data_IF_286285953062
#
_entry.id   IF_286285953062
#
_cell.length_a   1.000
_cell.length_b   1.000
_cell.length_c   1.000
_cell.angle_alpha   90.00
_cell.angle_beta   90.00
_cell.angle_gamma   90.00
#
_symmetry.space_group_name_H-M   'P 1'
#
loop_
_entity.id
_entity.type
_entity.pdbx_description
1 polymer ?
#
# COMPACT_ATOMS: atom_id res chain seq x y z
N UNK A 1 -5.07 -63.47 11.77
CA UNK A 1 -3.80 -62.26 11.77
C UNK A 1 -4.45 -61.05 12.90
N UNK A 2 -3.36 -60.63 13.90
CA UNK A 2 -3.45 -59.79 14.90
C UNK A 2 -3.98 -58.34 14.57
N UNK A 3 -4.49 -57.30 14.37
CA UNK A 3 -4.86 -56.10 14.29
C UNK A 3 -3.71 -55.30 14.91
N UNK A 4 -3.02 -54.20 13.79
CA UNK A 4 -2.03 -53.50 13.89
C UNK A 4 -2.53 -52.58 14.87
N UNK A 5 -1.00 -52.32 15.86
CA UNK A 5 -0.92 -51.66 17.29
C UNK A 5 -1.15 -49.75 16.78
N UNK A 6 -1.70 -49.47 17.75
CA UNK A 6 -2.56 -47.94 17.52
C UNK A 6 -1.00 -46.97 17.20
N UNK A 7 -1.10 -46.16 16.56
CA UNK A 7 -0.58 -45.00 16.32
C UNK A 7 -0.03 -44.22 17.55
N UNK A 8 0.89 -44.20 17.52
CA UNK A 8 1.66 -43.31 18.77
C UNK A 8 0.89 -42.01 18.22
N UNK A 9 0.55 -40.67 18.84
CA UNK A 9 0.49 -38.87 18.49
C UNK A 9 2.05 -38.76 18.31
N UNK A 10 2.27 -38.41 16.84
CA UNK A 10 3.45 -37.75 16.50
C UNK A 10 3.46 -36.03 17.30
N UNK A 11 4.28 -35.65 18.06
CA UNK A 11 4.97 -34.88 18.23
C UNK A 11 4.78 -33.50 17.44
N UNK A 12 4.01 -32.67 17.43
CA UNK A 12 3.16 -31.10 16.88
C UNK A 12 4.67 -30.36 17.14
N UNK A 13 5.45 -30.49 15.47
CA UNK A 13 6.89 -29.61 15.07
C UNK A 13 6.54 -28.02 15.00
N UNK A 14 6.35 -27.46 15.62
CA UNK A 14 6.45 -26.11 15.89
C UNK A 14 7.39 -25.13 15.67
N UNK A 15 8.02 -25.75 14.18
CA UNK A 15 9.20 -24.71 13.78
C UNK A 15 8.49 -24.23 12.45
N UNK A 16 7.92 -23.03 12.11
CA UNK A 16 7.91 -22.13 11.37
C UNK A 16 8.60 -20.94 11.91
N UNK A 17 9.68 -20.87 12.50
CA UNK A 17 10.75 -19.64 12.30
C UNK A 17 11.01 -19.05 11.22
N UNK A 18 10.20 -17.99 11.46
CA UNK A 18 9.55 -16.57 10.76
C UNK A 18 11.24 -16.41 11.46
N UNK A 19 12.30 -16.02 10.75
CA UNK A 19 13.41 -15.04 11.37
C UNK A 19 13.01 -13.78 10.86
N UNK A 20 12.64 -12.99 12.14
CA UNK A 20 12.58 -12.05 12.61
C UNK A 20 14.21 -11.41 11.87
N UNK A 21 14.10 -10.54 10.77
CA UNK A 21 15.55 -9.76 10.62
C UNK A 21 15.95 -9.38 11.87
N UNK A 22 17.46 -9.72 12.03
CA UNK A 22 18.15 -9.54 13.19
C UNK A 22 17.67 -7.55 13.09
N UNK A 23 17.44 -7.55 14.86
CA UNK A 23 17.49 -6.41 15.25
C UNK A 23 18.72 -5.38 15.71
N UNK A 24 19.19 -5.66 14.74
CA UNK A 24 20.41 -4.14 14.28
C UNK A 24 20.06 -3.36 13.31
N UNK A 25 19.00 -2.39 13.16
CA UNK A 25 18.59 -1.58 12.28
C UNK A 25 18.77 -0.68 13.48
N UNK A 26 19.90 0.25 13.03
CA UNK A 26 19.62 1.69 13.00
C UNK A 26 18.71 2.51 12.30
N UNK A 27 17.13 1.87 12.42
CA UNK A 27 16.17 2.32 12.01
C UNK A 27 16.08 3.95 12.50
N UNK A 28 16.82 4.66 11.43
CA UNK A 28 17.12 6.11 11.66
C UNK A 28 15.60 6.59 11.91
N UNK A 29 14.80 7.36 12.76
CA UNK A 29 13.61 7.60 13.07
C UNK A 29 13.40 8.27 11.59
N UNK A 30 12.30 7.68 10.94
CA UNK A 30 12.29 8.12 9.48
C UNK A 30 11.31 9.54 9.93
N UNK A 31 12.33 10.71 9.77
CA UNK A 31 11.34 11.85 9.92
C UNK A 31 9.90 11.73 8.57
N UNK A 32 8.38 11.58 9.60
CA UNK A 32 7.68 11.77 8.78
C UNK A 32 7.03 12.47 8.05
N UNK A 33 7.63 13.97 8.56
CA UNK A 33 7.24 15.06 8.33
C UNK A 33 8.40 15.73 6.98
N UNK A 34 9.42 15.19 6.84
CA UNK A 34 10.57 15.89 6.07
C UNK A 34 10.27 15.59 3.99
N UNK A 35 9.07 14.98 3.79
CA UNK A 35 9.12 14.67 2.43
C UNK A 35 7.87 14.83 1.95
N UNK A 36 7.20 16.17 2.29
CA UNK A 36 6.00 16.58 1.22
C UNK A 36 6.49 17.09 -0.15
N UNK A 37 6.68 16.74 -1.02
CA UNK A 37 7.30 17.26 -2.26
C UNK A 37 6.53 18.35 -2.88
N UNK A 38 7.31 19.16 -3.23
CA UNK A 38 6.13 20.86 -3.70
C UNK A 38 5.83 20.47 -5.34
N UNK A 39 4.67 19.72 -5.14
CA UNK A 39 3.77 19.62 -6.33
C UNK A 39 2.38 19.92 -6.68
N UNK A 40 2.18 21.08 -5.54
CA UNK A 40 1.00 21.97 -5.71
C UNK A 40 0.95 23.55 -6.06
N UNK A 41 0.92 23.56 -7.26
CA UNK A 41 1.34 25.02 -8.17
C UNK A 41 1.56 24.75 -9.23
N UNK A 42 0.10 24.52 -9.95
CA UNK A 42 -0.24 25.85 -11.35
C UNK A 42 -1.31 25.36 -11.86
N UNK A 43 -2.24 26.40 -11.63
CA UNK A 43 -3.05 27.42 -12.47
C UNK A 43 -3.93 26.53 -13.42
N UNK A 44 -5.39 26.95 -13.38
CA UNK A 44 -6.32 26.69 -13.87
C UNK A 44 -6.32 28.25 -14.60
N UNK A 45 -6.13 27.94 -15.82
CA UNK A 45 -6.48 28.99 -17.34
C UNK A 45 -7.63 28.61 -17.83
N UNK A 46 -8.92 29.08 -18.08
CA UNK A 46 -9.79 29.40 -18.95
C UNK A 46 -9.45 29.81 -19.76
N UNK A 47 -9.68 29.02 -21.60
CA UNK A 47 -10.06 29.36 -22.47
C UNK A 47 -10.78 29.32 -23.58
N UNK A 48 -11.90 29.88 -23.90
CA UNK A 48 -13.25 29.37 -24.43
C UNK A 48 -12.53 29.29 -26.01
N UNK A 49 -12.94 28.19 -26.85
CA UNK A 49 -12.77 28.65 -28.68
C UNK A 49 -13.38 27.06 -29.40
N UNK A 50 -14.45 27.28 -29.44
CA UNK A 50 -15.20 26.33 -30.73
C UNK A 50 -14.91 26.43 -32.19
N UNK A 51 -15.06 25.04 -32.93
CA UNK A 51 -14.86 25.30 -34.12
C UNK A 51 -14.73 23.60 -34.97
N UNK A 52 -15.62 22.79 -34.76
CA UNK A 52 -16.26 22.13 -36.12
C UNK A 52 -15.06 21.77 -36.57
N UNK A 53 -14.93 19.85 -36.85
CA UNK A 53 -14.18 19.02 -37.67
C UNK A 53 -14.67 17.59 -37.56
N UNK A 54 -15.75 17.11 -38.42
CA UNK A 54 -15.67 15.73 -38.42
C UNK A 54 -14.67 15.02 -39.16
N UNK A 55 -14.49 14.09 -37.94
CA UNK A 55 -13.25 12.61 -38.42
C UNK A 55 -12.23 12.68 -38.06
N UNK A 56 -11.23 11.71 -37.42
CA UNK A 56 -11.85 10.52 -37.61
C UNK A 56 -12.24 9.68 -36.02
N UNK A 57 -12.82 8.63 -35.58
CA UNK A 57 -12.76 7.98 -34.37
C UNK A 57 -11.79 7.56 -34.07
N UNK A 58 -10.95 8.42 -33.34
CA UNK A 58 -9.78 8.12 -32.61
C UNK A 58 -9.61 8.65 -31.01
N UNK A 59 -10.14 9.94 -31.06
CA UNK A 59 -9.80 10.59 -29.77
C UNK A 59 -10.35 10.71 -28.27
N UNK A 60 -10.85 9.32 -27.60
CA UNK A 60 -11.46 8.97 -26.62
C UNK A 60 -10.46 8.10 -25.96
N UNK A 61 -9.12 8.19 -25.94
CA UNK A 61 -8.09 7.67 -25.24
C UNK A 61 -7.34 8.09 -24.47
N UNK A 62 -6.97 9.81 -24.92
CA UNK A 62 -6.22 10.04 -23.71
C UNK A 62 -6.81 11.02 -22.56
N UNK A 63 -7.93 11.54 -22.53
CA UNK A 63 -8.95 12.38 -21.75
C UNK A 63 -8.91 11.17 -20.53
N UNK A 64 -9.37 9.62 -20.87
CA UNK A 64 -9.52 9.14 -19.83
C UNK A 64 -8.51 8.61 -19.23
N UNK A 65 -7.28 8.41 -19.96
CA UNK A 65 -5.57 8.47 -19.22
C UNK A 65 -5.78 9.22 -18.00
N UNK A 66 -5.77 10.79 -18.53
CA UNK A 66 -5.32 11.68 -17.48
C UNK A 66 -6.47 11.71 -16.48
N UNK A 67 -8.13 11.50 -16.26
CA UNK A 67 -9.08 10.97 -15.65
C UNK A 67 -8.48 10.08 -14.47
N UNK A 68 -7.89 8.77 -15.33
CA UNK A 68 -7.19 7.72 -14.53
C UNK A 68 -5.89 7.96 -13.54
N UNK A 69 -5.48 8.54 -13.95
CA UNK A 69 -3.73 8.94 -13.46
C UNK A 69 -4.06 10.19 -12.02
N UNK A 70 -5.41 11.08 -13.08
CA UNK A 70 -5.49 12.00 -11.30
C UNK A 70 -6.73 11.11 -10.17
N UNK A 71 -6.98 9.92 -10.71
CA UNK A 71 -7.57 9.16 -9.51
C UNK A 71 -6.92 8.91 -8.79
N UNK A 72 -5.94 7.93 -9.35
CA UNK A 72 -4.75 7.42 -8.74
C UNK A 72 -3.82 8.15 -8.00
N UNK A 73 -3.41 9.32 -8.18
CA UNK A 73 -2.93 10.58 -7.40
C UNK A 73 -3.93 10.71 -6.18
N UNK A 74 -5.36 11.04 -6.23
CA UNK A 74 -6.18 11.38 -4.85
C UNK A 74 -6.00 9.92 -4.02
N UNK A 75 -5.92 8.76 -4.56
CA UNK A 75 -6.10 7.13 -3.92
C UNK A 75 -4.61 7.49 -2.65
N UNK A 76 -3.37 7.49 -3.71
CA UNK A 76 -2.15 7.51 -2.88
C UNK A 76 -2.33 8.97 -1.43
N UNK A 77 -2.78 9.73 -2.42
CA UNK A 77 -2.63 10.85 -1.21
C UNK A 77 -3.55 10.54 0.16
N UNK A 78 -4.76 9.39 0.34
CA UNK A 78 -5.86 8.91 1.21
C UNK A 78 -4.69 7.74 1.84
N UNK A 79 -4.30 7.22 1.07
CA UNK A 79 -3.32 5.94 1.66
C UNK A 79 -2.31 6.48 2.38
N UNK A 80 -1.42 7.97 2.28
CA UNK A 80 -0.52 8.02 2.87
C UNK A 80 -1.36 9.12 4.63
N UNK A 81 -2.54 9.77 4.21
CA UNK A 81 -3.17 10.34 4.90
C UNK A 81 -3.23 9.39 6.34
N UNK A 82 -4.03 8.42 5.79
CA UNK A 82 -4.14 6.79 6.88
C UNK A 82 -3.36 6.45 7.74
N UNK A 83 -2.19 6.11 6.36
CA UNK A 83 -0.86 6.15 7.27
C UNK A 83 -0.57 7.06 8.40
N UNK A 84 -0.08 8.27 8.12
CA UNK A 84 -0.09 8.93 9.19
C UNK A 84 -0.88 8.99 10.10
N UNK A 85 -2.21 8.94 10.02
CA UNK A 85 -2.96 8.89 11.13
C UNK A 85 -2.86 7.54 11.93
N UNK A 86 -2.58 6.41 11.43
CA UNK A 86 -2.05 5.09 11.95
C UNK A 86 -1.22 5.69 13.22
N UNK A 87 0.08 6.08 12.14
CA UNK A 87 1.41 6.01 12.78
C UNK A 87 1.17 7.06 13.93
N UNK A 88 0.44 8.05 14.29
CA UNK A 88 0.20 9.06 15.40
C UNK A 88 -0.35 8.54 16.00
N UNK A 89 -1.72 7.28 15.98
CA UNK A 89 -2.64 7.03 16.58
C UNK A 89 -1.91 5.75 17.49
N UNK A 90 -1.01 5.09 16.98
CA UNK A 90 0.58 4.01 17.91
C UNK A 90 1.12 4.81 18.50
N UNK A 91 1.68 6.28 18.24
CA UNK A 91 2.54 6.85 19.00
C UNK A 91 2.12 7.20 20.34
N UNK A 92 0.62 7.53 19.96
CA UNK A 92 -0.39 8.17 21.56
C UNK A 92 -0.39 7.22 22.46
N UNK A 93 0.75 5.88 22.11
CA UNK A 93 0.36 4.82 23.32
C UNK A 93 0.17 5.39 24.82
N UNK A 94 -0.79 4.90 25.77
CA UNK A 94 -1.05 5.36 26.95
C UNK A 94 -0.38 4.55 27.41
N UNK A 95 0.52 4.78 28.57
CA UNK A 95 1.60 4.09 29.65
C UNK A 95 0.10 2.92 30.60
N UNK A 96 -1.04 3.47 30.71
CA UNK A 96 -1.58 2.07 31.33
C UNK A 96 -3.38 2.66 30.85
N UNK A 97 -3.79 1.22 31.18
CA UNK A 97 -5.29 1.73 30.49
C UNK A 97 -5.55 1.15 29.00
N UNK A 98 -4.69 0.56 28.24
CA UNK A 98 -5.07 -0.27 26.81
C UNK A 98 -6.24 -0.54 25.76
N UNK A 99 -7.23 -0.41 27.01
CA UNK A 99 -8.46 -0.88 26.55
C UNK A 99 -9.33 -0.52 25.78
N UNK A 100 -9.50 1.49 25.99
CA UNK A 100 -9.93 2.46 25.10
C UNK A 100 -8.86 2.50 23.92
N UNK A 101 -7.48 2.79 23.85
CA UNK A 101 -6.63 2.87 22.99
C UNK A 101 -6.56 1.61 21.97
N UNK A 102 -6.48 0.74 22.31
CA UNK A 102 -6.44 -0.91 21.40
C UNK A 102 -7.80 -0.71 20.54
N UNK A 103 -8.93 -0.12 21.16
CA UNK A 103 -10.18 0.12 20.08
C UNK A 103 -9.96 1.19 19.27
N UNK A 104 -9.44 2.53 19.95
CA UNK A 104 -9.33 3.27 18.40
C UNK A 104 -8.57 3.00 17.45
N UNK A 105 -7.10 2.36 18.00
CA UNK A 105 -5.84 1.82 17.14
C UNK A 105 -6.66 0.67 16.03
N UNK A 106 -7.30 -0.18 16.44
CA UNK A 106 -7.94 -1.20 15.47
C UNK A 106 -9.16 -0.54 14.70
N UNK A 107 -9.87 0.62 14.91
CA UNK A 107 -10.97 1.03 13.99
C UNK A 107 -10.25 1.88 13.29
N UNK A 108 -9.40 2.60 13.53
CA UNK A 108 -7.87 2.95 12.56
C UNK A 108 -7.42 2.37 11.62
N UNK A 109 -6.99 1.21 12.10
CA UNK A 109 -6.13 0.08 11.26
C UNK A 109 -6.53 -0.31 10.26
N UNK A 110 -8.68 -0.92 10.45
CA UNK A 110 -9.27 -1.23 9.35
C UNK A 110 -9.69 -0.30 8.32
N UNK A 111 -9.53 1.23 8.96
CA UNK A 111 -9.55 2.47 7.67
C UNK A 111 -8.80 1.91 6.93
N UNK A 112 -7.43 1.93 7.27
CA UNK A 112 -6.48 1.71 6.31
C UNK A 112 -5.79 0.35 5.77
N UNK A 113 -6.07 -0.28 6.45
CA UNK A 113 -6.45 -1.33 5.87
C UNK A 113 -7.61 -1.81 4.32
N UNK A 114 -8.96 -1.35 4.91
CA UNK A 114 -9.29 -1.28 3.92
C UNK A 114 -9.57 -0.70 1.98
N UNK A 115 -8.85 0.75 2.65
CA UNK A 115 -8.23 1.62 1.85
C UNK A 115 -7.16 1.07 0.97
N UNK A 116 -6.39 0.55 1.73
CA UNK A 116 -5.50 0.10 1.04
C UNK A 116 -5.81 -0.58 0.28
N UNK A 117 -6.52 -2.25 0.30
CA UNK A 117 -6.85 -2.78 -0.44
C UNK A 117 -7.69 -2.54 -1.93
N UNK A 118 -8.62 -1.52 -1.36
CA UNK A 118 -9.49 -0.94 -2.20
C UNK A 118 -8.40 -0.28 -3.47
N UNK A 119 -7.28 0.32 -3.03
CA UNK A 119 -6.42 1.23 -4.29
C UNK A 119 -5.73 0.37 -4.67
N UNK A 120 -4.67 -0.92 -4.15
CA UNK A 120 -4.18 -1.86 -4.75
C UNK A 120 -5.32 -2.88 -5.80
N UNK A 121 -6.63 -2.41 -5.86
CA UNK A 121 -7.68 -3.40 -6.90
C UNK A 121 -7.91 -2.14 -8.02
N UNK A 122 -7.87 -0.89 -7.68
CA UNK A 122 -8.32 -0.04 -8.41
C UNK A 122 -7.11 -0.03 -9.59
N UNK A 123 -6.01 -0.30 -9.15
CA UNK A 123 -4.80 -0.26 -9.70
C UNK A 123 -4.36 -1.49 -10.58
N UNK A 124 -4.83 -2.46 -10.22
CA UNK A 124 -4.84 -3.76 -10.92
C UNK A 124 -6.19 -4.20 -12.01
N UNK A 125 -6.84 -3.24 -11.55
CA UNK A 125 -8.83 -4.02 -12.57
C UNK A 125 -9.19 -2.82 -12.70
N UNK A 126 -8.79 -1.74 -12.76
CA UNK A 126 -9.27 -0.55 -13.67
C UNK A 126 -7.82 -0.13 -14.37
N UNK A 127 -6.93 -0.77 -14.71
CA UNK A 127 -6.30 -0.57 -16.15
C UNK A 127 -4.79 -0.08 -15.85
N UNK A 128 -4.79 0.15 -14.79
CA UNK A 128 -3.49 1.57 -14.26
C UNK A 128 -2.29 0.87 -14.57
N UNK A 129 -1.90 -0.17 -14.19
CA UNK A 129 -0.81 -1.19 -13.93
C UNK A 129 -0.73 -1.87 -15.76
N UNK A 130 -1.81 -1.91 -16.35
CA UNK A 130 -1.77 -2.30 -17.69
C UNK A 130 -1.30 -1.60 -18.84
N UNK A 131 -1.99 -0.23 -18.40
CA UNK A 131 -1.71 0.96 -19.77
C UNK A 131 -0.45 1.49 -19.24
N UNK A 132 0.11 1.33 -18.16
CA UNK A 132 1.80 1.66 -18.06
C UNK A 132 2.29 0.41 -19.04
N UNK A 133 2.19 -0.65 -18.89
CA UNK A 133 2.63 -1.78 -19.60
C UNK A 133 2.38 -1.65 -20.80
N UNK A 134 1.43 -0.98 -21.16
CA UNK A 134 0.96 -0.70 -22.93
C UNK A 134 1.99 -0.13 -23.32
N UNK A 135 1.98 1.25 -23.01
CA UNK A 135 2.72 1.98 -23.00
C UNK A 135 4.61 2.04 -23.34
N UNK A 136 4.86 1.53 -22.33
CA UNK A 136 6.30 0.73 -21.90
C UNK A 136 5.94 -0.78 -21.43
N UNK A 137 6.72 -1.25 -22.71
CA UNK A 137 6.33 -3.15 -22.53
C UNK A 137 7.94 -3.25 -21.64
N UNK A 138 9.00 -2.79 -21.96
CA UNK A 138 9.77 -2.86 -20.69
C UNK A 138 9.84 -3.44 -19.71
N UNK A 139 8.63 -2.80 -19.17
CA UNK A 139 8.39 -2.65 -17.70
C UNK A 139 7.42 -3.26 -17.32
N UNK A 140 7.34 -4.57 -18.01
CA UNK A 140 6.29 -5.57 -17.58
C UNK A 140 7.13 -6.22 -15.80
N UNK A 141 8.00 -7.06 -16.24
CA UNK A 141 9.18 -7.29 -14.84
C UNK A 141 8.49 -5.68 -13.63
N UNK A 142 8.93 -5.00 -13.90
CA UNK A 142 8.58 -3.87 -12.92
C UNK A 142 7.09 -3.73 -12.45
N UNK A 143 6.29 -4.04 -13.41
CA UNK A 143 4.69 -4.33 -12.72
C UNK A 143 4.22 -5.17 -11.89
N UNK A 144 5.03 -6.49 -12.46
CA UNK A 144 5.16 -7.87 -11.86
C UNK A 144 5.58 -7.74 -10.80
N UNK A 145 6.70 -7.29 -10.31
CA UNK A 145 6.75 -7.04 -8.96
C UNK A 145 5.91 -5.81 -8.15
N UNK A 146 5.38 -5.35 -8.33
CA UNK A 146 4.43 -4.26 -8.10
C UNK A 146 3.19 -5.20 -7.08
N UNK A 147 2.61 -6.07 -8.87
CA UNK A 147 1.55 -7.28 -7.91
C UNK A 147 2.07 -8.11 -7.09
N UNK A 148 3.01 -8.53 -6.69
CA UNK A 148 3.78 -10.09 -5.93
C UNK A 148 3.45 -8.88 -4.90
N UNK A 149 4.49 -7.50 -4.47
CA UNK A 149 3.97 -6.86 -3.07
C UNK A 149 2.67 -6.66 -2.64
N UNK A 150 1.82 -6.05 -3.58
CA UNK A 150 0.65 -6.47 -3.16
C UNK A 150 -0.21 -7.59 -2.37
N UNK A 151 0.10 -8.91 -3.01
CA UNK A 151 -0.28 -10.02 -2.58
C UNK A 151 0.48 -10.16 -1.09
N UNK A 152 1.65 -9.82 -1.05
CA UNK A 152 1.91 -9.61 0.42
C UNK A 152 1.58 -8.51 1.42
N UNK A 153 1.44 -7.82 1.20
CA UNK A 153 0.43 -6.50 1.79
C UNK A 153 -0.62 -7.01 2.19
N UNK A 154 -1.86 -7.97 1.20
CA UNK A 154 -2.68 -8.10 1.77
C UNK A 154 -2.83 -9.48 2.51
N UNK A 155 -1.82 -10.11 2.25
CA UNK A 155 -1.58 -11.20 3.38
C UNK A 155 -1.13 -10.45 4.51
N UNK A 156 -0.05 -9.99 4.75
CA UNK A 156 0.44 -9.23 5.69
C UNK A 156 -1.20 -8.01 6.62
N UNK A 157 -1.61 -7.17 6.17
CA UNK A 157 -2.78 -6.90 6.59
C UNK A 157 -3.64 -8.06 7.04
N UNK A 158 -3.80 -9.20 6.98
CA UNK A 158 -4.98 -10.13 7.12
C UNK A 158 -4.64 -10.68 7.83
N UNK A 159 -3.28 -10.99 8.70
CA UNK A 159 -2.34 -11.42 9.38
C UNK A 159 -2.05 -10.54 10.99
N UNK A 160 -2.19 -9.43 10.83
CA UNK A 160 -1.92 -8.25 11.61
C UNK A 160 -3.38 -7.96 11.87
N UNK A 161 -4.45 -7.83 11.12
CA UNK A 161 -6.08 -7.75 11.65
C UNK A 161 -6.30 -8.66 12.29
N UNK A 162 -6.17 -10.16 11.96
CA UNK A 162 -6.46 -11.31 12.82
C UNK A 162 -5.85 -11.01 14.41
N UNK A 163 -4.67 -11.03 14.45
CA UNK A 163 -3.78 -10.99 15.36
C UNK A 163 -4.46 -9.48 16.27
N UNK A 164 -4.62 -8.44 15.80
CA UNK A 164 -5.61 -7.35 16.32
C UNK A 164 -6.66 -8.13 17.52
N UNK A 165 -7.32 -8.85 16.67
CA UNK A 165 -8.82 -9.20 17.39
C UNK A 165 -8.71 -10.02 18.59
N UNK A 166 -7.55 -10.40 18.68
CA UNK A 166 -6.96 -11.13 19.68
C UNK A 166 -6.07 -10.43 20.80
N UNK A 167 -5.84 -9.26 20.48
CA UNK A 167 -4.61 -8.90 21.48
C UNK A 167 -5.85 -8.14 23.05
N UNK A 168 -5.80 -8.66 23.66
CA UNK A 168 -6.60 -7.88 25.29
C UNK A 168 -5.68 -6.78 25.78
N UNK A 169 -6.15 -6.04 26.29
CA UNK A 169 -5.65 -5.12 27.15
C UNK A 169 -3.78 -5.27 28.00
N UNK A 170 -4.21 -6.69 28.99
CA UNK A 170 -3.04 -7.05 29.77
C UNK A 170 -2.07 -7.25 28.81
N UNK A 171 -2.14 -7.48 27.70
CA UNK A 171 -0.98 -8.33 27.09
C UNK A 171 -0.07 -7.57 26.12
N UNK A 172 0.33 -6.85 27.32
CA UNK A 172 1.71 -5.71 26.77
C UNK A 172 2.58 -5.91 25.88
N UNK A 173 3.17 -6.97 25.86
CA UNK A 173 4.38 -7.49 24.83
C UNK A 173 3.69 -7.45 23.81
N UNK A 174 2.93 -8.38 23.58
CA UNK A 174 1.95 -8.96 22.03
C UNK A 174 1.51 -7.19 21.33
N UNK A 175 1.00 -6.35 22.09
CA UNK A 175 0.47 -5.23 21.59
C UNK A 175 1.58 -3.94 21.26
N UNK A 176 3.13 -4.67 21.73
CA UNK A 176 4.04 -3.65 21.54
C UNK A 176 4.69 -3.84 20.15
N UNK A 177 4.73 -5.61 20.33
CA UNK A 177 5.40 -6.20 18.55
C UNK A 177 4.23 -5.90 17.70
N UNK A 178 2.66 -6.00 17.85
CA UNK A 178 1.84 -5.69 16.72
C UNK A 178 2.23 -4.39 16.69
N UNK A 179 2.13 -3.33 17.29
CA UNK A 179 2.47 -1.65 17.04
C UNK A 179 3.61 -1.83 16.20
N UNK A 180 4.77 -2.29 16.53
CA UNK A 180 6.28 -2.27 15.66
C UNK A 180 5.98 -2.60 14.38
N UNK A 181 5.35 -3.85 14.09
CA UNK A 181 5.17 -4.71 12.89
C UNK A 181 3.97 -3.47 12.04
N UNK A 182 3.36 -3.46 12.20
CA UNK A 182 2.04 -2.00 11.70
C UNK A 182 2.97 -1.02 11.32
N UNK A 183 3.94 -0.72 12.18
CA UNK A 183 4.94 0.83 12.14
C UNK A 183 5.98 0.32 10.69
N UNK A 184 6.16 -0.88 10.95
CA UNK A 184 6.93 -1.52 9.90
C UNK A 184 6.17 -1.40 8.70
N UNK A 185 5.20 -2.05 8.32
CA UNK A 185 4.36 -2.09 6.80
C UNK A 185 3.99 -1.03 6.76
N UNK A 186 3.59 0.50 7.26
CA UNK A 186 3.61 1.48 6.79
C UNK A 186 4.63 1.91 6.19
N UNK A 187 6.18 1.43 6.50
CA UNK A 187 7.50 1.77 5.76
C UNK A 187 7.16 1.64 4.74
N UNK A 188 7.04 0.03 4.65
CA UNK A 188 6.85 -0.77 3.42
C UNK A 188 5.95 -0.07 2.16
N UNK A 189 4.49 0.25 2.87
CA UNK A 189 3.58 0.79 1.75
C UNK A 189 4.13 2.32 1.31
N UNK A 190 4.63 3.20 2.30
CA UNK A 190 5.10 3.95 1.59
C UNK A 190 6.15 4.00 0.54
N UNK A 191 7.21 3.30 0.70
CA UNK A 191 8.28 2.81 -0.47
C UNK A 191 7.80 2.53 -1.11
N UNK A 192 6.75 1.36 -1.33
CA UNK A 192 6.08 1.08 -2.93
C UNK A 192 5.01 2.58 -3.30
N UNK A 193 4.60 3.13 -2.63
CA UNK A 193 4.12 4.42 -3.43
C UNK A 193 4.75 5.39 -4.31
N UNK A 194 6.13 5.25 -3.23
CA UNK A 194 7.28 5.92 -4.38
C UNK A 194 7.45 5.37 -5.40
N UNK A 195 7.72 3.85 -5.60
CA UNK A 195 8.15 3.76 -6.23
C UNK A 195 6.99 3.15 -7.70
N UNK A 196 5.54 3.44 -7.06
CA UNK A 196 4.49 3.92 -8.34
C UNK A 196 4.56 4.95 -8.75
N UNK A 197 4.76 5.99 -7.82
CA UNK A 197 4.61 7.37 -8.34
C UNK A 197 5.45 7.62 -9.24
N UNK A 198 6.96 7.14 -9.11
CA UNK A 198 7.87 7.25 -10.28
C UNK A 198 7.16 6.06 -11.51
N UNK A 199 7.18 4.83 -11.39
CA UNK A 199 6.35 4.56 -12.47
C UNK A 199 5.61 5.07 -13.48
N UNK A 200 4.80 5.84 -12.58
CA UNK A 200 3.69 7.24 -13.64
C UNK A 200 4.28 7.74 -14.11
N UNK A 201 4.98 8.86 -12.69
CA UNK A 201 5.86 9.76 -13.86
C UNK A 201 6.96 9.46 -15.43
N UNK A 202 7.35 8.29 -15.18
CA UNK A 202 8.22 7.94 -16.17
C UNK A 202 7.22 7.40 -16.97
N UNK A 203 6.44 6.48 -17.16
CA UNK A 203 5.34 6.31 -18.08
C UNK A 203 4.75 7.53 -18.98
N UNK A 204 4.90 8.34 -18.64
CA UNK A 204 3.36 9.53 -18.71
C UNK A 204 4.19 10.98 -18.97
N UNK A 205 5.31 11.22 -18.71
CA UNK A 205 5.93 12.60 -18.37
C UNK A 205 6.99 12.28 -19.41
N UNK A 206 7.69 11.80 -19.51
CA UNK A 206 8.68 11.29 -20.43
C UNK A 206 8.51 10.81 -21.85
N UNK A 207 7.26 11.32 -22.17
CA UNK A 207 7.21 11.46 -23.90
C UNK A 207 8.59 11.37 -24.94
N UNK A 208 8.70 10.37 -25.34
CA UNK A 208 9.22 9.40 -26.04
C UNK A 208 9.27 10.48 -27.71
N UNK A 209 10.68 11.33 -27.08
CA UNK A 209 10.60 12.51 -28.38
C UNK A 209 11.11 11.80 -29.94
N UNK A 210 9.96 11.26 -30.84
CA UNK A 210 9.98 11.06 -31.39
C UNK A 210 10.81 11.96 -32.60
N UNK A 211 11.74 11.96 -32.71
CA UNK A 211 12.63 12.91 -33.72
C UNK A 211 12.64 12.05 -34.98
N UNK A 212 12.05 12.03 -35.88
CA UNK A 212 12.28 11.95 -36.91
C UNK A 212 12.77 10.90 -37.93
#
# INVERSE_FOLDING_TARGET
MPPPPPLSPRPFSSRSVFRSPAAGSDFKRLDWHDSCTPFDRADRSEAAGDASRAGPEGGTDMTATVDLAERIRREHHKVEEFAVRMHQRIAERPRDNFGPWLRHVGDAFERFRAHLLQHMALEEREGYLTAVTERRPGWSRRVDRLRLEHRQFETLLRELHLRLGQLRPEDHLLVLDWSDRVVALLGYVRHHENEENDLVEWAFTEDVGAKD
#
